data_IF_362738724180
#
_entry.id   IF_362738724180
#
_cell.length_a   1.000
_cell.length_b   1.000
_cell.length_c   1.000
_cell.angle_alpha   90.00
_cell.angle_beta   90.00
_cell.angle_gamma   90.00
#
_symmetry.space_group_name_H-M   'P 1'
#
loop_
_entity.id
_entity.type
_entity.pdbx_description
1 polymer ?
#
# COMPACT_ATOMS: atom_id res chain seq x y z
N UNK A 1 2.36 29.43 -38.77
CA UNK A 1 2.69 28.34 -38.48
C UNK A 1 3.29 27.79 -37.59
N UNK A 2 3.38 29.03 -36.69
CA UNK A 2 3.82 29.06 -35.29
C UNK A 2 2.42 28.63 -34.05
N UNK A 3 1.66 28.89 -34.06
CA UNK A 3 0.36 28.90 -33.92
C UNK A 3 0.36 27.23 -33.70
N UNK A 4 0.46 26.76 -34.69
CA UNK A 4 0.03 25.37 -35.17
C UNK A 4 0.89 24.10 -34.26
N UNK A 5 1.89 24.79 -33.71
CA UNK A 5 2.63 23.83 -33.30
C UNK A 5 2.45 23.99 -31.79
N UNK A 6 2.48 25.74 -31.27
CA UNK A 6 1.89 25.44 -29.64
C UNK A 6 0.41 24.36 -29.55
N UNK A 7 -0.35 24.25 -29.80
CA UNK A 7 -1.66 23.16 -30.33
C UNK A 7 -1.40 21.69 -30.33
N UNK A 8 -0.57 21.57 -30.89
CA UNK A 8 -0.19 20.01 -30.94
C UNK A 8 0.90 19.66 -30.03
N UNK A 9 1.21 20.65 -28.95
CA UNK A 9 2.56 20.24 -27.84
C UNK A 9 1.29 19.89 -26.50
N UNK A 10 1.01 20.97 -26.45
CA UNK A 10 -0.35 21.10 -25.63
C UNK A 10 -1.50 20.03 -25.73
N UNK A 11 -2.05 19.40 -26.55
CA UNK A 11 -2.80 18.73 -27.24
C UNK A 11 -1.92 17.02 -26.68
N UNK A 12 -0.80 16.97 -26.80
CA UNK A 12 0.38 15.69 -26.86
C UNK A 12 0.31 15.69 -24.89
N UNK A 13 0.93 17.07 -24.58
CA UNK A 13 0.83 17.28 -22.86
C UNK A 13 -0.15 16.82 -22.26
N UNK A 14 -1.63 17.00 -22.79
CA UNK A 14 -2.39 16.80 -21.95
C UNK A 14 -2.88 15.45 -22.39
N UNK A 15 -2.80 14.86 -23.58
CA UNK A 15 -2.89 13.43 -23.47
C UNK A 15 -1.75 12.62 -22.47
N UNK A 16 -0.51 13.19 -22.47
CA UNK A 16 0.19 12.34 -21.49
C UNK A 16 -0.26 12.23 -20.27
N UNK A 17 -0.80 13.48 -20.04
CA UNK A 17 -1.00 13.38 -18.51
C UNK A 17 -2.27 12.87 -18.09
N UNK A 18 -3.36 12.74 -19.14
CA UNK A 18 -4.48 11.72 -19.11
C UNK A 18 -3.92 10.00 -18.61
N UNK A 19 -3.07 9.94 -19.73
CA UNK A 19 -2.72 8.29 -19.50
C UNK A 19 -1.75 8.26 -18.36
N UNK A 20 -1.13 9.20 -17.62
CA UNK A 20 -0.20 9.30 -16.62
C UNK A 20 -1.50 8.80 -15.57
N UNK A 21 -2.54 9.86 -15.44
CA UNK A 21 -3.21 9.76 -14.39
C UNK A 21 -4.30 8.69 -14.26
N UNK A 22 -4.69 7.67 -15.48
CA UNK A 22 -5.73 6.66 -15.38
C UNK A 22 -4.79 5.38 -14.61
N UNK A 23 -3.36 5.79 -15.06
CA UNK A 23 -2.72 5.01 -14.09
C UNK A 23 -1.93 4.88 -12.74
N UNK A 24 -1.54 6.43 -12.26
CA UNK A 24 -1.12 6.94 -10.82
C UNK A 24 -2.01 7.45 -10.33
N UNK A 25 -1.93 7.49 -9.06
CA UNK A 25 -2.21 8.06 -8.22
C UNK A 25 -2.05 9.77 -8.40
N UNK A 26 -2.85 10.90 -8.42
CA UNK A 26 -2.39 11.97 -8.76
C UNK A 26 -1.50 12.94 -7.33
N UNK A 27 -1.66 12.36 -6.30
CA UNK A 27 -1.13 12.82 -5.15
C UNK A 27 0.43 12.72 -5.26
N UNK A 28 0.49 11.10 -5.11
CA UNK A 28 2.03 10.73 -4.74
C UNK A 28 2.82 10.47 -5.94
N UNK A 29 2.00 9.94 -7.25
CA UNK A 29 1.78 9.85 -8.60
C UNK A 29 2.70 8.23 -8.46
N UNK A 30 2.71 7.38 -7.14
CA UNK A 30 2.77 5.79 -7.21
C UNK A 30 1.21 5.30 -7.96
N UNK A 31 1.78 4.14 -8.72
CA UNK A 31 0.99 3.10 -9.12
C UNK A 31 -0.46 3.27 -8.56
N UNK A 32 -1.47 3.53 -8.99
CA UNK A 32 -2.91 3.26 -8.92
C UNK A 32 -3.48 1.88 -8.67
N UNK A 33 -4.97 1.94 -8.21
CA UNK A 33 -4.94 -0.05 -8.24
C UNK A 33 -5.38 -0.58 -9.52
N UNK A 34 -5.38 -0.14 -10.47
CA UNK A 34 -5.14 -0.30 -12.01
C UNK A 34 -3.93 -1.00 -12.50
N UNK A 35 -3.01 0.19 -12.01
CA UNK A 35 -1.27 -0.35 -12.72
C UNK A 35 -1.09 -1.36 -11.66
N UNK A 36 -1.27 -1.10 -10.23
CA UNK A 36 -0.92 -2.29 -8.92
C UNK A 36 -1.65 -3.59 -9.99
N UNK A 37 -2.99 -3.84 -10.07
CA UNK A 37 -3.36 -5.28 -10.63
C UNK A 37 -2.22 -5.74 -12.11
N UNK A 38 -1.65 -4.75 -12.56
CA UNK A 38 -1.09 -5.63 -14.17
C UNK A 38 -0.15 -5.61 -13.96
N UNK A 39 0.86 -4.71 -12.62
CA UNK A 39 2.54 -5.30 -12.50
C UNK A 39 2.19 -6.77 -11.21
N UNK A 40 1.07 -6.95 -10.56
CA UNK A 40 1.15 -8.25 -9.67
C UNK A 40 0.57 -9.56 -10.51
N UNK A 41 -0.01 -9.31 -11.65
CA UNK A 41 -0.42 -10.21 -12.74
C UNK A 41 1.40 -10.58 -13.38
N UNK A 42 2.01 -9.93 -13.81
CA UNK A 42 2.74 -10.21 -14.40
C UNK A 42 4.11 -10.72 -13.03
N UNK A 43 4.00 -10.32 -11.89
CA UNK A 43 5.13 -10.95 -10.66
C UNK A 43 4.22 -12.22 -10.58
N UNK A 44 3.51 -12.11 -10.94
CA UNK A 44 2.40 -13.77 -10.27
C UNK A 44 3.40 -14.89 -11.72
N UNK A 45 3.01 -14.57 -12.45
CA UNK A 45 3.60 -15.04 -13.59
C UNK A 45 4.87 -15.51 -14.01
N UNK A 46 5.51 -14.73 -13.21
CA UNK A 46 7.58 -14.40 -13.24
C UNK A 46 7.47 -15.41 -12.19
N UNK A 47 7.01 -15.45 -10.98
CA UNK A 47 6.87 -16.49 -9.95
C UNK A 47 7.07 -17.69 -10.19
N UNK A 48 5.43 -17.66 -10.58
CA UNK A 48 5.54 -19.36 -11.47
C UNK A 48 6.11 -20.15 -11.83
N UNK A 49 6.81 -19.42 -13.17
CA UNK A 49 7.74 -19.70 -13.84
C UNK A 49 9.56 -19.71 -12.68
N UNK A 50 9.73 -19.19 -12.25
CA UNK A 50 10.77 -19.70 -11.42
C UNK A 50 10.83 -20.00 -10.14
N UNK A 51 9.39 -20.66 -9.91
CA UNK A 51 9.44 -21.06 -8.73
C UNK A 51 9.79 -20.63 -7.68
N UNK A 52 9.50 -19.19 -7.49
CA UNK A 52 9.84 -18.18 -6.27
C UNK A 52 8.26 -17.34 -5.78
N UNK A 53 7.99 -16.71 -4.83
CA UNK A 53 6.72 -16.32 -4.10
C UNK A 53 7.05 -14.57 -4.23
N UNK A 54 5.80 -14.24 -4.17
CA UNK A 54 5.45 -12.98 -4.59
C UNK A 54 4.79 -12.51 -3.16
N UNK A 55 4.78 -11.46 -2.34
CA UNK A 55 4.81 -11.12 -1.27
C UNK A 55 3.78 -9.66 -1.57
N UNK A 56 2.23 -9.85 -1.38
CA UNK A 56 1.16 -8.71 -1.74
C UNK A 56 1.11 -8.06 0.32
N UNK A 57 1.52 -6.83 0.77
CA UNK A 57 1.84 -6.30 1.76
C UNK A 57 0.60 -5.32 1.52
N UNK A 58 -0.45 -4.74 2.49
CA UNK A 58 -1.80 -4.07 2.83
C UNK A 58 -1.26 -3.26 4.15
N UNK A 59 -1.22 -2.25 3.54
CA UNK A 59 -0.51 -0.98 4.62
C UNK A 59 -1.55 0.04 4.83
N UNK A 60 -1.72 0.07 5.96
CA UNK A 60 -2.75 1.66 6.45
C UNK A 60 -1.91 2.39 7.67
N UNK A 61 -2.06 3.85 6.74
CA UNK A 61 -1.58 4.95 8.38
C UNK A 61 -2.36 4.75 9.18
N UNK A 62 -1.42 4.60 10.37
CA UNK A 62 -2.57 4.51 11.93
C UNK A 62 -2.95 5.96 12.09
N UNK A 63 -3.86 5.91 12.63
CA UNK A 63 -4.56 7.78 12.84
C UNK A 63 -3.95 8.60 12.13
N UNK A 64 -3.60 8.64 10.38
CA UNK A 64 -4.35 9.60 9.86
C UNK A 64 -5.16 10.42 9.89
N UNK A 65 -6.25 10.25 10.05
CA UNK A 65 -7.44 11.12 9.85
C UNK A 65 -7.65 12.05 11.22
N UNK A 66 -6.43 11.34 12.53
CA UNK A 66 -6.13 12.63 13.26
C UNK A 66 -5.51 13.64 12.82
N UNK A 67 -4.67 13.64 12.06
CA UNK A 67 -3.75 14.36 11.13
C UNK A 67 -4.42 15.25 10.57
N UNK A 68 -5.50 15.39 9.82
CA UNK A 68 -5.93 15.44 8.77
C UNK A 68 -6.81 16.22 9.96
N UNK A 69 -7.90 15.97 10.80
CA UNK A 69 -8.63 16.38 11.72
C UNK A 69 -8.21 17.77 12.43
N UNK A 70 -6.56 17.20 12.62
CA UNK A 70 -6.05 18.74 13.58
C UNK A 70 -5.14 19.65 13.36
N UNK A 71 -4.73 19.25 11.82
CA UNK A 71 -3.51 20.07 11.58
C UNK A 71 -4.20 20.37 9.67
N UNK A 72 -5.17 19.78 9.13
CA UNK A 72 -5.90 20.11 7.76
C UNK A 72 -5.59 19.09 6.98
N UNK A 73 -5.98 18.86 6.01
CA UNK A 73 -5.46 17.93 4.52
C UNK A 73 -4.41 18.35 4.38
N UNK A 74 -4.10 19.68 3.48
CA UNK A 74 -2.42 20.08 3.29
C UNK A 74 -1.53 19.75 3.96
N UNK A 75 -1.20 19.63 5.22
CA UNK A 75 -0.25 19.15 6.39
C UNK A 75 -0.24 17.23 6.00
N UNK A 76 -1.38 16.55 5.70
CA UNK A 76 -1.77 15.59 5.46
C UNK A 76 -1.19 14.99 4.37
N UNK A 77 -1.29 15.68 3.53
CA UNK A 77 -0.77 15.73 1.24
C UNK A 77 0.52 15.65 1.57
N UNK A 78 1.10 16.91 2.51
CA UNK A 78 2.49 16.31 2.75
C UNK A 78 3.46 15.71 3.11
N UNK A 79 2.50 15.30 4.56
CA UNK A 79 2.76 13.76 5.11
C UNK A 79 2.98 12.85 4.12
N UNK A 80 1.74 12.29 3.50
CA UNK A 80 1.65 11.55 2.13
C UNK A 80 3.19 11.48 1.46
N UNK A 81 3.82 12.43 1.16
CA UNK A 81 4.58 12.39 0.03
C UNK A 81 5.99 12.29 0.87
N UNK A 82 6.04 12.75 1.93
CA UNK A 82 7.44 12.37 2.99
C UNK A 82 7.14 10.82 3.39
N UNK A 83 6.19 10.21 3.29
CA UNK A 83 5.88 8.63 3.51
C UNK A 83 6.03 7.70 2.22
N UNK A 84 5.55 8.34 0.96
CA UNK A 84 6.20 7.75 -0.17
C UNK A 84 7.99 7.67 0.02
N UNK A 85 8.27 8.59 -0.19
CA UNK A 85 9.91 8.68 -0.37
C UNK A 85 10.93 7.96 0.86
N UNK A 86 10.06 7.49 1.73
CA UNK A 86 10.52 6.91 2.99
C UNK A 86 10.40 5.52 2.72
N UNK A 87 9.07 5.41 1.66
CA UNK A 87 8.99 4.09 1.64
C UNK A 87 9.67 2.96 0.79
N UNK A 88 10.04 4.52 -0.57
CA UNK A 88 10.63 3.95 -1.98
C UNK A 88 12.52 3.32 -1.32
N UNK A 89 12.65 4.29 -0.06
CA UNK A 89 14.01 3.70 0.45
C UNK A 89 13.82 2.34 1.04
N UNK A 90 12.85 1.84 1.48
CA UNK A 90 12.80 0.73 2.07
C UNK A 90 12.73 -0.87 1.36
N UNK A 91 12.43 -0.74 -0.23
CA UNK A 91 11.86 -1.79 -0.97
C UNK A 91 13.15 -1.28 -1.89
N UNK A 92 13.30 -2.74 -3.29
CA UNK A 92 13.83 -2.27 -4.09
C UNK A 92 13.35 -2.26 -5.55
N UNK A 93 14.08 -1.49 -6.43
CA UNK A 93 13.34 -0.61 -7.48
C UNK A 93 12.47 -1.67 -8.42
N UNK A 94 12.56 -3.43 -8.49
CA UNK A 94 12.07 -4.23 -8.80
C UNK A 94 10.72 -4.54 -8.11
N UNK A 95 10.25 -3.82 -7.08
CA UNK A 95 9.79 -3.85 -6.06
C UNK A 95 8.16 -2.92 -6.56
N UNK A 96 7.06 -2.87 -6.05
CA UNK A 96 6.42 -2.30 -6.29
C UNK A 96 5.57 -1.61 -5.40
N UNK A 97 5.36 -0.49 -5.29
CA UNK A 97 4.92 0.97 -4.12
C UNK A 97 3.55 1.37 -4.61
N UNK A 98 2.34 0.95 -4.44
CA UNK A 98 1.24 1.82 -5.05
C UNK A 98 -0.11 1.89 -3.75
N UNK A 99 -0.77 3.27 -4.36
CA UNK A 99 -1.65 3.94 -3.24
C UNK A 99 -3.18 3.55 -3.75
N UNK A 100 -4.06 3.46 -2.64
CA UNK A 100 -5.52 2.93 -3.16
C UNK A 100 -5.97 4.43 -2.90
N UNK A 101 -5.64 4.81 -2.12
CA UNK A 101 -6.39 6.43 -1.96
C UNK A 101 -6.02 6.50 -0.13
N UNK A 102 -6.59 7.72 0.46
CA UNK A 102 -6.39 8.31 1.77
C UNK A 102 -5.08 7.57 2.09
N UNK A 103 -5.02 6.82 3.08
CA UNK A 103 -4.37 6.67 3.94
C UNK A 103 -3.95 4.98 3.71
N UNK A 104 -3.87 4.36 2.47
CA UNK A 104 -4.07 3.10 2.24
C UNK A 104 -2.82 3.26 0.91
N UNK A 105 -2.13 2.04 1.33
CA UNK A 105 -0.34 1.47 0.34
C UNK A 105 -0.46 0.29 0.34
N UNK A 106 -0.07 -0.28 -1.01
CA UNK A 106 0.18 -1.41 -1.39
C UNK A 106 1.40 -1.54 -1.81
N UNK A 107 2.35 -2.45 -0.86
CA UNK A 107 3.75 -2.98 -1.73
C UNK A 107 4.24 -4.21 -2.49
N UNK A 108 4.11 -4.61 -3.10
CA UNK A 108 4.47 -6.17 -3.90
C UNK A 108 5.65 -6.55 -4.11
N UNK A 109 6.62 -7.17 -3.11
CA UNK A 109 7.76 -7.71 -3.10
C UNK A 109 7.79 -8.58 -4.09
N UNK A 110 8.74 -8.93 -4.89
CA UNK A 110 9.07 -9.91 -6.41
C UNK A 110 10.43 -10.74 -5.54
N UNK A 111 10.54 -12.09 -6.18
CA UNK A 111 11.38 -13.04 -5.89
C UNK A 111 11.33 -13.38 -4.34
N UNK A 112 10.23 -13.35 -3.89
CA UNK A 112 10.45 -13.79 -2.40
C UNK A 112 10.92 -14.92 -1.93
N UNK A 113 11.71 -15.49 -1.22
CA UNK A 113 12.56 -16.92 -0.88
C UNK A 113 11.78 -16.98 0.13
N UNK A 114 11.60 -16.86 1.31
CA UNK A 114 10.95 -16.87 2.44
C UNK A 114 9.72 -16.01 3.18
N UNK A 115 9.53 -15.91 4.44
CA UNK A 115 8.68 -15.03 4.93
C UNK A 115 9.60 -14.25 5.60
N UNK A 116 10.69 -14.45 6.49
CA UNK A 116 11.60 -14.04 6.77
C UNK A 116 12.35 -13.12 6.49
N UNK A 117 12.20 -12.97 4.72
CA UNK A 117 12.64 -11.97 3.47
C UNK A 117 11.76 -10.98 3.72
N UNK A 118 10.05 -10.97 4.12
CA UNK A 118 9.56 -10.14 4.09
C UNK A 118 9.25 -9.34 5.23
N UNK A 119 9.47 -9.88 6.61
CA UNK A 119 9.78 -9.78 8.03
C UNK A 119 10.23 -8.91 7.99
N UNK A 120 11.76 -8.74 7.14
CA UNK A 120 12.54 -7.67 7.18
C UNK A 120 12.54 -6.62 6.76
N UNK A 121 11.83 -6.64 5.51
CA UNK A 121 11.50 -5.17 4.82
C UNK A 121 10.65 -4.81 5.46
N UNK A 122 9.02 -5.03 6.47
CA UNK A 122 7.97 -4.98 7.43
C UNK A 122 8.82 -4.15 8.20
N UNK A 123 9.85 -4.67 9.11
CA UNK A 123 10.87 -4.13 10.17
C UNK A 123 11.43 -3.27 9.71
N UNK A 124 11.82 -3.13 8.51
CA UNK A 124 12.84 -1.65 8.25
C UNK A 124 11.86 -0.24 7.88
N UNK A 125 10.40 -0.69 7.06
CA UNK A 125 9.62 -0.12 7.26
C UNK A 125 9.09 0.81 8.62
N UNK A 126 8.81 -0.34 9.58
CA UNK A 126 8.55 0.18 10.81
C UNK A 126 9.66 1.09 11.44
N UNK A 127 10.60 0.66 11.52
CA UNK A 127 12.12 1.31 12.22
C UNK A 127 12.07 2.76 11.03
N UNK A 128 11.79 2.74 9.73
CA UNK A 128 12.01 4.34 8.88
C UNK A 128 10.90 5.30 9.35
N UNK A 129 9.64 4.60 9.61
CA UNK A 129 8.14 4.77 9.70
C UNK A 129 8.34 5.73 11.26
N UNK A 130 9.04 5.33 12.36
CA UNK A 130 9.09 5.77 13.59
C UNK A 130 10.06 6.79 13.85
N UNK A 131 10.78 7.04 12.57
CA UNK A 131 11.65 8.22 12.94
C UNK A 131 10.37 9.66 12.59
N UNK A 132 10.44 10.92 13.46
CA UNK A 132 9.54 11.88 12.80
C UNK A 132 9.88 12.46 11.39
N UNK A 133 8.87 12.96 10.83
CA UNK A 133 8.81 13.26 9.65
C UNK A 133 8.34 15.10 10.05
N UNK A 134 9.49 15.80 9.70
CA UNK A 134 8.91 17.41 9.00
C UNK A 134 8.81 17.79 8.48
N UNK A 135 7.19 18.35 8.99
CA UNK A 135 6.16 18.93 7.49
C UNK A 135 6.07 20.67 7.91
N UNK A 136 6.87 21.08 7.05
CA UNK A 136 6.76 23.01 7.82
C UNK A 136 6.82 23.05 8.94
N UNK A 137 6.69 23.57 10.31
CA UNK A 137 6.62 23.63 11.66
C UNK A 137 6.73 22.52 12.15
N UNK A 138 5.85 21.39 11.80
CA UNK A 138 5.11 20.55 12.36
C UNK A 138 6.35 19.28 12.38
N UNK A 139 6.18 18.65 13.74
CA UNK A 139 7.22 17.05 14.25
C UNK A 139 6.51 16.18 14.22
N UNK A 140 5.73 15.56 12.74
CA UNK A 140 4.90 14.07 13.21
C UNK A 140 5.48 12.59 13.30
N UNK A 141 5.14 12.09 14.12
CA UNK A 141 4.85 10.57 14.43
C UNK A 141 4.15 9.79 13.61
N UNK A 142 4.35 8.59 12.67
CA UNK A 142 3.10 8.17 11.94
C UNK A 142 3.57 6.75 11.86
N UNK A 143 2.83 5.47 12.24
CA UNK A 143 3.13 4.05 11.88
C UNK A 143 2.49 3.27 11.34
N UNK A 144 2.26 2.34 10.43
CA UNK A 144 1.93 1.58 9.68
C UNK A 144 1.37 0.44 10.46
N UNK A 145 -0.05 -0.60 10.30
CA UNK A 145 -0.64 -1.52 10.25
C UNK A 145 -0.48 -2.57 9.40
N UNK A 146 0.12 -3.62 8.92
CA UNK A 146 0.39 -4.06 7.77
C UNK A 146 -0.12 -5.62 7.85
N UNK A 147 -0.94 -5.81 6.82
CA UNK A 147 -0.60 -6.96 6.60
C UNK A 147 -0.36 -7.80 5.63
N UNK A 148 0.36 -9.32 5.17
CA UNK A 148 0.95 -9.68 4.64
C UNK A 148 0.37 -11.13 3.88
N UNK A 149 0.04 -11.17 2.18
CA UNK A 149 -0.16 -12.42 1.62
C UNK A 149 1.09 -12.94 0.40
N UNK A 150 0.73 -14.03 0.56
CA UNK A 150 1.83 -14.83 -0.38
C UNK A 150 1.25 -15.31 -1.41
N UNK A 151 1.94 -15.31 -2.31
CA UNK A 151 1.30 -16.09 -3.53
C UNK A 151 2.52 -17.04 -3.75
N UNK A 152 2.44 -18.24 -3.79
CA UNK A 152 1.27 -19.00 -4.38
C UNK A 152 0.22 -19.31 -2.77
N UNK A 153 0.73 -19.30 -2.00
CA UNK A 153 0.48 -20.02 -0.42
C UNK A 153 -0.36 -19.68 -0.19
N UNK A 154 -0.69 -18.42 -0.14
CA UNK A 154 -2.54 -18.10 0.09
C UNK A 154 -3.08 -17.32 -0.31
N UNK A 155 -2.88 -17.36 -2.17
CA UNK A 155 -3.98 -17.44 -2.91
C UNK A 155 -3.39 -17.28 -4.65
N UNK A 156 -4.06 -17.43 -5.59
CA UNK A 156 -3.45 -17.65 -7.17
C UNK A 156 -4.06 -16.35 -7.47
N UNK A 157 -4.83 -15.38 -6.92
CA UNK A 157 -5.50 -14.25 -7.92
C UNK A 157 -5.40 -13.56 -6.64
N UNK A 158 -5.72 -12.38 -7.40
CA UNK A 158 -5.18 -10.62 -6.76
C UNK A 158 -6.09 -10.28 -5.98
N UNK A 159 -6.95 -10.00 -5.95
CA UNK A 159 -8.62 -9.94 -5.77
C UNK A 159 -8.46 -11.17 -4.26
N UNK A 160 -8.13 -12.12 -4.00
CA UNK A 160 -7.82 -13.35 -2.80
C UNK A 160 -6.80 -12.46 -2.14
N UNK A 161 -5.64 -12.02 -2.87
CA UNK A 161 -4.59 -11.94 -2.40
C UNK A 161 -4.51 -10.77 -1.62
N UNK A 162 -5.26 -10.02 -2.05
CA UNK A 162 -6.02 -8.45 -1.25
C UNK A 162 -6.14 -8.53 -0.23
N UNK A 163 -7.82 -9.26 -0.54
CA UNK A 163 -8.86 -9.82 0.41
C UNK A 163 -8.07 -10.44 2.16
N UNK A 164 -7.01 -11.55 1.53
CA UNK A 164 -6.45 -11.66 2.86
C UNK A 164 -5.53 -10.76 3.57
N UNK A 165 -4.43 -10.34 2.98
CA UNK A 165 -3.81 -8.94 3.32
C UNK A 165 -4.30 -7.84 4.05
N UNK A 166 -5.50 -7.66 3.65
CA UNK A 166 -6.38 -6.66 4.31
C UNK A 166 -6.87 -7.33 5.51
N UNK A 167 -7.32 -8.28 5.94
CA UNK A 167 -7.45 -9.21 6.51
C UNK A 167 -6.52 -9.24 7.81
N UNK A 168 -5.59 -9.82 7.51
CA UNK A 168 -4.00 -9.52 8.29
C UNK A 168 -3.96 -8.50 8.59
N UNK A 169 -4.17 -6.76 7.61
CA UNK A 169 -3.86 -5.86 8.50
C UNK A 169 -4.78 -5.25 9.67
N UNK A 170 -6.22 -5.74 9.55
CA UNK A 170 -7.13 -5.59 10.51
C UNK A 170 -6.47 -6.37 11.63
N UNK A 171 -5.77 -7.58 11.56
CA UNK A 171 -5.84 -8.14 12.69
C UNK A 171 -4.33 -7.64 13.52
N UNK A 172 -3.34 -6.63 12.80
CA UNK A 172 -2.33 -6.24 13.44
C UNK A 172 -2.85 -4.62 14.47
N UNK A 173 -4.02 -3.99 13.17
CA UNK A 173 -4.82 -2.74 14.03
C UNK A 173 -5.04 -3.46 14.96
N UNK A 174 -6.07 -4.37 15.48
CA UNK A 174 -6.75 -5.05 16.75
C UNK A 174 -5.58 -5.46 17.63
N UNK A 175 -4.26 -5.60 17.39
CA UNK A 175 -3.48 -6.40 18.26
C UNK A 175 -2.80 -4.77 18.92
N UNK A 176 -2.72 -3.78 18.50
CA UNK A 176 -1.99 -2.37 19.11
C UNK A 176 -1.80 -1.58 17.54
N UNK A 177 -1.87 -1.75 16.79
CA UNK A 177 -1.19 -0.97 15.17
C UNK A 177 0.57 -1.32 16.02
N UNK A 178 1.16 -0.37 15.06
CA UNK A 178 2.33 -0.51 14.63
C UNK A 178 2.84 -1.78 14.73
N UNK A 179 2.51 -2.85 13.70
CA UNK A 179 2.99 -3.74 13.57
C UNK A 179 2.53 -4.33 12.32
N UNK A 180 3.13 -5.70 11.80
CA UNK A 180 2.85 -7.15 10.55
C UNK A 180 2.13 -7.79 11.20
N UNK A 181 1.15 -8.31 9.92
CA UNK A 181 1.01 -9.81 10.08
C UNK A 181 0.54 -10.17 8.72
N UNK A 182 1.23 -11.37 8.98
CA UNK A 182 1.20 -12.89 7.85
C UNK A 182 -0.51 -13.23 8.33
N UNK A 183 -0.91 -13.64 7.27
CA UNK A 183 -2.32 -14.06 6.98
C UNK A 183 -2.01 -15.23 7.12
N UNK A 184 -3.66 -16.10 8.08
CA UNK A 184 -3.37 -17.24 8.57
C UNK A 184 -5.37 -17.44 8.19
N UNK A 185 -5.45 -18.63 7.94
CA UNK A 185 -6.78 -19.39 7.41
C UNK A 185 -7.53 -19.23 9.49
N UNK A 186 -7.12 -19.06 10.31
CA UNK A 186 -7.49 -18.61 11.98
C UNK A 186 -8.69 -17.36 11.82
N UNK A 187 -7.55 -16.24 11.28
CA UNK A 187 -7.69 -14.82 10.87
C UNK A 187 -9.72 -14.76 10.34
N UNK A 188 -9.58 -15.21 9.19
CA UNK A 188 -11.15 -15.38 8.80
C UNK A 188 -12.26 -15.67 9.55
N UNK A 189 -11.87 -16.66 10.27
CA UNK A 189 -13.16 -17.23 11.24
C UNK A 189 -13.16 -16.16 12.21
N UNK A 190 -12.40 -15.43 12.98
CA UNK A 190 -12.16 -14.60 13.93
C UNK A 190 -13.11 -13.13 13.23
N UNK A 191 -12.96 -12.82 12.42
CA UNK A 191 -13.80 -12.00 11.61
C UNK A 191 -15.00 -11.86 11.53
N UNK A 192 -15.73 -13.17 11.05
CA UNK A 192 -17.07 -13.74 10.84
C UNK A 192 -17.58 -13.72 12.23
N UNK A 193 -16.82 -13.83 13.30
CA UNK A 193 -17.25 -14.50 14.88
C UNK A 193 -17.79 -12.79 15.26
N UNK A 194 -16.60 -11.79 15.12
CA UNK A 194 -16.35 -10.38 15.53
C UNK A 194 -17.62 -9.82 14.93
N UNK A 195 -17.90 -9.71 13.51
CA UNK A 195 -19.23 -9.23 12.85
C UNK A 195 -20.21 -9.73 13.44
N UNK A 196 -20.76 -11.12 13.32
CA UNK A 196 -21.79 -11.75 13.87
C UNK A 196 -22.17 -10.94 15.41
N UNK A 197 -20.79 -10.98 16.28
CA UNK A 197 -21.30 -10.31 17.66
C UNK A 197 -21.81 -8.96 18.33
N UNK A 198 -21.32 -7.94 16.79
CA UNK A 198 -21.63 -6.71 16.44
C UNK A 198 -23.02 -6.88 16.00
N UNK A 199 -23.41 -7.44 15.30
CA UNK A 199 -24.80 -7.42 14.85
C UNK A 199 -25.51 -8.08 16.16
N UNK A 200 -25.30 -8.87 16.71
CA UNK A 200 -25.74 -9.00 17.87
C UNK A 200 -26.09 -8.05 19.03
N UNK A 201 -25.08 -7.19 19.29
CA UNK A 201 -24.99 -6.05 20.36
C UNK A 201 -25.69 -4.84 19.61
N UNK A 202 -26.02 -5.33 18.64
CA UNK A 202 -26.98 -3.56 18.00
C UNK A 202 -28.67 -4.04 17.98
N UNK A 203 -28.81 -5.48 18.47
CA UNK A 203 -30.31 -5.79 18.65
C UNK A 203 -30.84 -5.41 19.78
#
# INVERSE_FOLDING_TARGET
YVYIFSDMTERKAAQERIEFLAHHDPLTELPNRLLLRDRMAQAMAQATRLKSRVALMFLDLDRFKKINDSLGHPVGDALLKAIVERLKSCVRESDTISRQGGDEFIIVLNDVRDSDAVSRVADKIHQRMGQPFSIGEHSLSSSFSMGVALFPDDGEDFDILMQKADTAMYHAKEAGRNSHRFFTEQMNLQVVEHMNLETQLRR
#
